data_IF_230086352364
#
_entry.id   IF_230086352364
#
_cell.length_a   1.000
_cell.length_b   1.000
_cell.length_c   1.000
_cell.angle_alpha   90.00
_cell.angle_beta   90.00
_cell.angle_gamma   90.00
#
_symmetry.space_group_name_H-M   'P 1'
#
loop_
_entity.id
_entity.type
_entity.pdbx_description
1 polymer ?
#
# COMPACT_ATOMS: atom_id res chain seq x y z
N UNK A 1 25.83 -34.16 -24.81
CA UNK A 1 25.71 -32.61 -24.74
C UNK A 1 23.96 -31.96 -24.01
N UNK A 2 23.62 -33.42 -23.24
CA UNK A 2 22.05 -32.63 -22.67
C UNK A 2 21.65 -32.04 -21.29
N UNK A 3 22.87 -32.26 -20.51
CA UNK A 3 22.79 -31.82 -19.42
C UNK A 3 23.32 -30.24 -19.16
N UNK A 4 23.80 -29.47 -19.77
CA UNK A 4 23.86 -28.20 -20.00
C UNK A 4 23.15 -27.50 -20.07
N UNK A 5 21.82 -27.60 -20.85
CA UNK A 5 20.31 -26.67 -20.44
C UNK A 5 19.62 -27.30 -19.72
N UNK A 6 19.80 -28.06 -18.44
CA UNK A 6 18.75 -27.98 -17.07
C UNK A 6 19.39 -27.37 -16.24
N UNK A 7 20.84 -26.78 -16.20
CA UNK A 7 21.50 -25.78 -15.46
C UNK A 7 21.29 -24.80 -15.58
N UNK A 8 20.02 -24.61 -16.34
CA UNK A 8 19.71 -22.73 -16.28
C UNK A 8 18.09 -23.01 -15.53
N UNK A 9 17.54 -24.16 -15.56
CA UNK A 9 16.30 -24.45 -14.71
C UNK A 9 16.28 -23.87 -13.26
N UNK A 10 17.60 -23.87 -12.75
CA UNK A 10 17.65 -22.73 -11.54
C UNK A 10 18.00 -21.28 -11.39
N UNK A 11 17.31 -21.07 -12.39
CA UNK A 11 17.56 -19.50 -11.95
C UNK A 11 17.12 -19.01 -10.64
N UNK A 12 18.00 -18.77 -10.06
CA UNK A 12 18.08 -18.13 -8.69
C UNK A 12 16.57 -17.71 -7.90
N UNK A 13 15.88 -18.27 -7.10
CA UNK A 13 14.36 -17.33 -6.76
C UNK A 13 14.66 -16.11 -6.65
N UNK A 14 15.89 -15.78 -5.65
CA UNK A 14 16.02 -13.91 -5.59
C UNK A 14 16.39 -13.31 -6.79
N UNK A 15 16.96 -13.55 -8.11
CA UNK A 15 17.07 -13.22 -9.10
C UNK A 15 15.67 -12.60 -9.78
N UNK A 16 14.80 -14.01 -9.81
CA UNK A 16 13.64 -14.02 -10.52
C UNK A 16 12.53 -13.18 -9.87
N UNK A 17 12.42 -12.73 -8.73
CA UNK A 17 11.80 -11.95 -8.18
C UNK A 17 12.32 -10.20 -7.89
N UNK A 18 13.61 -10.16 -8.06
CA UNK A 18 14.62 -8.82 -8.07
C UNK A 18 14.03 -8.57 -9.78
N UNK A 19 13.68 -9.23 -10.56
CA UNK A 19 13.63 -8.99 -11.85
C UNK A 19 12.00 -8.21 -12.21
N UNK A 20 11.11 -9.53 -11.64
CA UNK A 20 9.77 -9.07 -11.65
C UNK A 20 9.12 -8.00 -10.74
N UNK A 21 10.11 -7.36 -9.53
CA UNK A 21 10.18 -6.14 -8.72
C UNK A 21 10.22 -5.19 -9.90
N UNK A 22 11.67 -5.04 -10.23
CA UNK A 22 12.14 -4.17 -11.49
C UNK A 22 11.06 -3.98 -12.73
N UNK A 23 10.54 -4.73 -13.24
CA UNK A 23 9.78 -4.18 -14.16
C UNK A 23 8.30 -4.03 -13.71
N UNK A 24 8.20 -4.45 -12.50
CA UNK A 24 6.73 -3.65 -11.78
C UNK A 24 6.50 -2.64 -11.69
N UNK A 25 8.53 -1.67 -11.16
CA UNK A 25 8.67 -0.46 -11.14
C UNK A 25 8.65 0.32 -12.23
N UNK A 26 8.46 -0.45 -13.35
CA UNK A 26 8.74 0.04 -14.32
C UNK A 26 7.49 0.36 -15.30
N UNK A 27 5.95 -0.71 -14.81
CA UNK A 27 4.88 -0.32 -14.96
C UNK A 27 4.46 -1.65 -15.87
N UNK A 28 4.88 -2.86 -15.72
CA UNK A 28 4.66 -3.96 -16.39
C UNK A 28 4.49 -5.10 -15.69
N UNK A 29 4.04 -5.93 -16.10
CA UNK A 29 3.50 -7.20 -15.19
C UNK A 29 4.81 -8.18 -16.08
N UNK A 30 5.41 -8.99 -15.13
CA UNK A 30 6.26 -10.58 -15.56
C UNK A 30 5.33 -11.82 -15.52
N UNK A 31 5.17 -11.75 -16.68
CA UNK A 31 4.19 -13.42 -16.78
C UNK A 31 4.92 -14.22 -17.91
N UNK A 32 4.97 -15.99 -16.92
CA UNK A 32 5.48 -16.65 -17.09
C UNK A 32 4.59 -18.02 -17.35
N UNK A 33 3.74 -17.93 -18.64
CA UNK A 33 2.95 -18.87 -19.45
C UNK A 33 3.52 -20.38 -18.98
N UNK A 34 2.75 -20.89 -18.73
CA UNK A 34 2.82 -22.47 -18.55
C UNK A 34 2.19 -23.39 -19.71
N UNK A 35 2.81 -24.17 -20.14
CA UNK A 35 2.16 -25.18 -20.92
C UNK A 35 2.10 -26.57 -20.46
N UNK A 36 0.84 -27.05 -20.02
CA UNK A 36 0.91 -28.14 -19.66
C UNK A 36 1.05 -29.37 -20.70
N UNK A 37 2.04 -30.27 -20.56
CA UNK A 37 2.27 -31.20 -21.20
C UNK A 37 1.73 -32.51 -20.63
N UNK A 38 1.01 -32.98 -21.75
CA UNK A 38 0.76 -34.48 -21.23
C UNK A 38 1.99 -35.09 -20.48
N UNK A 39 1.86 -35.70 -19.38
CA UNK A 39 2.71 -36.47 -18.58
C UNK A 39 2.50 -38.25 -19.01
N UNK A 40 3.73 -38.70 -19.02
CA UNK A 40 3.17 -40.17 -18.73
C UNK A 40 2.78 -41.02 -17.54
N UNK A 41 2.47 -40.05 -16.26
CA UNK A 41 1.61 -40.80 -15.25
C UNK A 41 0.91 -39.97 -14.67
N UNK A 42 -0.10 -39.11 -15.28
CA UNK A 42 -1.14 -38.36 -15.14
C UNK A 42 -1.22 -37.13 -13.93
N UNK A 43 -0.04 -36.85 -14.02
CA UNK A 43 0.56 -35.42 -13.28
C UNK A 43 0.67 -34.13 -14.20
N UNK A 44 -0.04 -33.60 -15.13
CA UNK A 44 0.34 -32.38 -15.47
C UNK A 44 1.80 -31.88 -15.22
N UNK A 45 2.75 -31.83 -16.01
CA UNK A 45 4.16 -31.48 -15.81
C UNK A 45 3.89 -30.10 -16.44
N UNK A 46 3.52 -28.81 -15.91
CA UNK A 46 3.85 -27.46 -16.11
C UNK A 46 5.19 -26.95 -16.37
N UNK A 47 5.93 -26.83 -17.47
CA UNK A 47 7.19 -26.32 -18.10
C UNK A 47 6.62 -24.58 -18.65
N UNK A 48 7.41 -24.13 -18.01
CA UNK A 48 7.21 -22.45 -18.19
C UNK A 48 7.97 -22.13 -19.95
N UNK A 49 6.91 -21.77 -20.35
CA UNK A 49 7.57 -21.43 -21.70
C UNK A 49 8.45 -20.54 -22.59
N UNK A 50 7.92 -19.48 -21.47
CA UNK A 50 8.86 -18.01 -21.93
C UNK A 50 8.38 -17.13 -20.39
N UNK A 51 8.81 -16.36 -21.18
CA UNK A 51 8.46 -14.79 -20.15
C UNK A 51 8.31 -13.61 -21.33
N UNK A 52 6.69 -13.08 -20.73
CA UNK A 52 6.50 -12.30 -21.50
C UNK A 52 6.07 -10.91 -20.20
N UNK A 53 6.40 -9.85 -20.89
CA UNK A 53 5.95 -8.83 -20.38
C UNK A 53 4.85 -8.23 -21.25
N UNK A 54 3.49 -8.07 -20.14
CA UNK A 54 2.73 -7.49 -20.67
C UNK A 54 2.30 -5.92 -19.13
N UNK A 55 1.21 -5.39 -20.40
CA UNK A 55 0.92 -4.17 -19.76
C UNK A 55 0.34 -4.65 -18.20
N UNK A 56 -0.01 -3.79 -17.40
CA UNK A 56 -0.46 -4.33 -16.17
C UNK A 56 -1.65 -4.88 -16.35
N UNK A 57 -2.48 -6.42 -15.88
CA UNK A 57 -3.55 -6.58 -16.21
C UNK A 57 -4.86 -5.69 -16.26
N UNK A 58 -5.01 -4.97 -15.23
CA UNK A 58 -6.30 -3.79 -14.72
C UNK A 58 -5.73 -2.37 -14.99
N UNK A 59 -5.67 -1.09 -15.50
CA UNK A 59 -5.54 -0.04 -14.67
C UNK A 59 -5.77 0.42 -13.51
N UNK A 60 -4.69 0.12 -11.96
CA UNK A 60 -4.57 0.21 -10.97
C UNK A 60 -5.82 1.40 -10.51
N UNK A 61 -6.71 1.04 -9.96
CA UNK A 61 -7.94 2.31 -9.67
C UNK A 61 -7.45 3.42 -9.48
N UNK A 62 -7.60 4.28 -10.38
CA UNK A 62 -7.01 5.90 -10.58
C UNK A 62 -6.83 6.52 -9.29
N UNK A 63 -5.72 7.02 -8.55
CA UNK A 63 -5.99 7.69 -7.44
C UNK A 63 -5.24 9.05 -7.18
N UNK A 64 -4.71 9.51 -8.43
CA UNK A 64 -4.54 10.63 -8.73
C UNK A 64 -5.77 11.57 -8.52
N UNK A 65 -7.50 11.39 -8.73
CA UNK A 65 -8.26 12.10 -8.38
C UNK A 65 -8.73 12.09 -6.84
N UNK A 66 -8.76 10.90 -6.28
CA UNK A 66 -9.03 10.72 -4.82
C UNK A 66 -7.33 11.42 -4.05
N UNK A 67 -6.07 11.98 -4.54
CA UNK A 67 -5.29 12.18 -3.76
C UNK A 67 -5.26 13.73 -4.03
N UNK A 68 -5.98 14.30 -5.42
CA UNK A 68 -6.37 15.75 -5.71
C UNK A 68 -7.75 16.16 -4.53
N UNK A 69 -8.42 15.29 -4.49
CA UNK A 69 -9.61 15.47 -3.75
C UNK A 69 -9.25 15.84 -1.73
N UNK A 70 -8.26 14.69 -1.78
CA UNK A 70 -7.50 14.93 0.12
C UNK A 70 -7.20 15.20 0.25
N UNK A 71 -6.01 16.02 -1.12
CA UNK A 71 -5.01 17.38 -0.50
C UNK A 71 -6.29 18.78 -0.29
N UNK A 72 -6.96 18.24 -0.88
CA UNK A 72 -7.83 19.75 -1.23
C UNK A 72 -8.42 19.97 0.43
N UNK A 73 -8.51 18.50 0.95
CA UNK A 73 -9.55 18.59 2.24
C UNK A 73 -8.41 18.66 3.39
N UNK A 74 -7.00 18.13 3.01
CA UNK A 74 -6.54 18.71 4.06
C UNK A 74 -5.87 20.26 4.26
N UNK A 75 -6.17 20.99 3.28
CA UNK A 75 -5.82 22.58 2.98
C UNK A 75 -7.08 22.81 4.07
N UNK A 76 -8.51 22.69 3.62
CA UNK A 76 -9.89 22.92 4.66
C UNK A 76 -9.57 22.62 5.52
N UNK A 77 -9.03 21.44 5.75
CA UNK A 77 -8.96 21.16 7.91
C UNK A 77 -7.43 21.88 8.41
N UNK A 78 -6.77 22.29 7.81
CA UNK A 78 -5.43 23.09 7.80
C UNK A 78 -4.48 21.98 8.64
N UNK A 79 -4.50 21.02 7.65
CA UNK A 79 -3.62 19.56 8.74
C UNK A 79 -2.71 19.37 7.85
N UNK A 80 -1.55 20.54 7.43
CA UNK A 80 -0.38 20.48 6.72
C UNK A 80 0.53 19.13 7.16
N UNK A 81 0.99 18.51 8.33
CA UNK A 81 1.33 17.48 8.36
C UNK A 81 0.90 16.42 7.22
N UNK A 82 -0.64 15.89 7.38
CA UNK A 82 -1.11 15.31 6.61
C UNK A 82 -1.14 15.08 5.07
N UNK A 83 -1.33 16.90 4.88
CA UNK A 83 -1.19 17.27 3.24
C UNK A 83 0.57 16.34 2.75
N UNK A 84 1.40 17.13 3.64
CA UNK A 84 3.14 16.62 3.08
C UNK A 84 2.95 15.50 2.80
N UNK A 85 2.60 14.51 3.79
CA UNK A 85 3.04 13.07 3.86
C UNK A 85 2.10 12.51 3.01
N UNK A 86 1.10 12.84 2.09
CA UNK A 86 0.56 12.53 1.24
C UNK A 86 1.12 12.71 0.07
N UNK A 87 1.46 14.02 -0.22
CA UNK A 87 2.37 14.53 -1.34
C UNK A 87 3.71 13.95 -1.33
N UNK A 88 4.38 13.84 -0.36
CA UNK A 88 6.18 13.09 -0.49
C UNK A 88 5.53 11.33 -0.70
N UNK A 89 4.45 10.55 0.45
CA UNK A 89 4.18 9.28 -0.35
C UNK A 89 3.83 8.97 -1.66
N UNK A 90 3.30 10.20 -2.27
CA UNK A 90 3.35 9.64 -3.90
C UNK A 90 4.46 9.91 -4.53
N UNK A 91 5.00 11.35 -3.93
CA UNK A 91 6.66 11.50 -5.18
C UNK A 91 7.81 10.27 -4.59
N UNK A 92 7.45 10.06 -3.30
CA UNK A 92 8.89 8.61 -3.36
C UNK A 92 7.73 7.27 -3.94
N UNK A 93 6.44 7.08 -4.39
CA UNK A 93 6.06 5.98 -4.97
C UNK A 93 6.66 6.05 -6.28
N UNK A 94 7.08 7.39 -6.56
CA UNK A 94 7.13 7.91 -8.40
C UNK A 94 8.21 7.27 -8.49
N UNK A 95 9.34 7.90 -7.65
CA UNK A 95 10.85 7.45 -7.18
C UNK A 95 11.53 6.50 -7.12
N UNK A 96 10.18 5.13 -6.83
CA UNK A 96 10.59 4.24 -6.23
C UNK A 96 11.45 3.75 -5.05
N UNK A 97 11.14 4.46 -4.02
CA UNK A 97 11.53 4.82 -2.96
C UNK A 97 10.39 4.04 -1.89
N UNK A 98 10.32 2.99 -1.87
CA UNK A 98 8.91 2.17 -1.12
C UNK A 98 8.94 2.28 -0.14
N UNK A 99 9.83 2.27 0.90
CA UNK A 99 10.45 2.53 2.61
C UNK A 99 9.59 3.67 2.91
N UNK A 100 10.24 4.66 2.14
CA UNK A 100 10.18 6.09 2.69
C UNK A 100 8.45 6.42 1.95
N UNK A 101 7.79 6.12 1.06
CA UNK A 101 6.43 6.25 0.54
C UNK A 101 5.45 5.66 1.74
N UNK A 102 5.92 4.25 2.34
CA UNK A 102 4.70 3.73 3.44
C UNK A 102 5.43 4.75 4.73
N UNK A 103 6.54 4.86 5.29
CA UNK A 103 6.74 6.04 6.48
C UNK A 103 5.90 7.19 6.20
N UNK A 104 5.91 7.65 5.02
CA UNK A 104 4.93 8.90 4.44
C UNK A 104 3.77 8.96 4.63
N UNK A 105 2.63 7.50 3.77
CA UNK A 105 1.55 7.18 4.02
C UNK A 105 1.09 7.24 5.20
N UNK A 106 1.94 6.16 6.50
CA UNK A 106 1.49 6.57 7.75
C UNK A 106 1.86 7.46 8.54
N UNK A 107 2.51 8.70 8.09
CA UNK A 107 2.53 9.74 8.85
C UNK A 107 1.62 10.33 8.21
N UNK A 108 0.96 10.67 7.03
CA UNK A 108 -0.62 11.25 6.83
C UNK A 108 -2.04 10.26 7.50
N UNK A 109 -2.07 9.30 7.22
CA UNK A 109 -3.00 8.41 8.35
C UNK A 109 -3.18 8.91 10.11
N UNK A 110 -1.52 8.57 10.54
CA UNK A 110 -1.55 8.56 11.92
C UNK A 110 -2.27 10.86 12.32
N UNK A 111 -1.92 11.56 11.22
CA UNK A 111 -1.93 12.93 11.74
C UNK A 111 -3.11 13.35 11.16
N UNK A 112 -4.36 12.73 10.02
CA UNK A 112 -5.43 12.52 9.83
C UNK A 112 -6.30 11.96 11.20
N UNK A 113 -5.69 10.95 11.88
CA UNK A 113 -6.90 10.44 12.76
C UNK A 113 -6.20 11.08 14.49
N UNK A 114 -5.44 12.00 14.56
CA UNK A 114 -5.11 12.59 15.32
C UNK A 114 -5.92 13.96 15.41
N UNK A 115 -6.27 14.62 14.01
CA UNK A 115 -6.79 15.71 13.98
C UNK A 115 -8.40 15.41 14.09
N UNK A 116 -9.11 14.30 13.77
CA UNK A 116 -10.52 14.07 13.58
C UNK A 116 -10.58 13.49 15.22
N UNK A 117 -9.55 12.79 16.10
CA UNK A 117 -10.53 12.37 17.36
C UNK A 117 -9.89 13.65 18.30
N UNK A 118 -9.35 14.71 17.96
CA UNK A 118 -9.02 16.07 18.83
C UNK A 118 -10.31 17.04 18.32
N UNK A 119 -11.00 16.74 17.45
CA UNK A 119 -12.09 17.86 17.33
C UNK A 119 -13.43 16.85 18.11
N UNK A 120 -13.24 15.80 18.35
CA UNK A 120 -14.13 14.79 19.44
C UNK A 120 -13.55 15.03 20.88
N UNK A 121 -12.55 15.70 20.93
CA UNK A 121 -11.88 16.07 22.34
C UNK A 121 -10.65 14.95 23.28
N UNK A 122 -10.09 14.28 21.94
CA UNK A 122 -9.14 13.32 22.00
C UNK A 122 -7.58 14.53 22.50
N UNK A 123 -7.06 14.10 23.49
CA UNK A 123 -5.87 15.49 23.45
C UNK A 123 -4.78 14.47 23.91
N UNK A 124 -3.86 15.23 23.14
CA UNK A 124 -2.33 14.61 23.59
C UNK A 124 -0.83 15.03 23.54
N UNK A 125 -0.38 15.21 23.90
CA UNK A 125 1.00 16.01 23.38
C UNK A 125 2.35 14.70 22.70
N UNK A 126 1.95 13.89 22.50
CA UNK A 126 2.90 12.61 22.08
C UNK A 126 3.30 12.74 20.47
N UNK A 127 4.21 12.57 20.07
CA UNK A 127 4.07 12.55 18.78
C UNK A 127 3.72 11.07 18.35
N UNK A 128 3.40 11.13 17.21
CA UNK A 128 3.39 9.51 17.17
C UNK A 128 2.11 8.58 17.11
N UNK A 129 1.30 9.46 17.78
CA UNK A 129 -0.02 9.24 18.79
C UNK A 129 -1.56 8.53 17.68
N UNK A 130 -1.25 8.70 16.52
CA UNK A 130 -2.25 7.88 15.76
C UNK A 130 -2.73 6.88 16.04
N UNK A 131 -2.29 5.80 16.25
CA UNK A 131 -2.26 4.58 17.15
C UNK A 131 -3.52 4.87 18.23
N UNK A 132 -3.29 5.68 18.91
CA UNK A 132 -4.14 6.03 20.51
C UNK A 132 -5.24 6.69 20.01
N UNK A 133 -5.53 7.78 18.96
CA UNK A 133 -6.06 8.21 18.27
C UNK A 133 -7.09 7.46 17.77
N UNK A 134 -6.39 6.32 17.18
CA UNK A 134 -7.58 5.26 16.21
C UNK A 134 -8.36 4.89 17.31
N UNK A 135 -7.51 4.26 18.29
CA UNK A 135 -7.94 3.28 19.33
C UNK A 135 -9.46 4.31 20.11
N UNK A 136 -8.61 5.55 20.20
CA UNK A 136 -9.87 6.77 21.27
C UNK A 136 -11.31 6.56 20.20
N UNK A 137 -10.87 6.63 18.57
CA UNK A 137 -12.64 7.22 17.70
C UNK A 137 -13.48 5.73 17.97
N UNK A 138 -12.93 4.24 17.94
CA UNK A 138 -13.04 3.56 18.21
C UNK A 138 -14.02 2.97 19.51
N UNK A 139 -13.20 3.17 20.79
CA UNK A 139 -13.76 3.66 21.64
C UNK A 139 -14.89 4.40 22.26
N UNK A 140 -14.67 5.26 21.94
CA UNK A 140 -16.08 6.60 21.63
C UNK A 140 -17.24 6.32 20.93
N UNK A 141 -16.71 5.17 19.90
CA UNK A 141 -18.31 4.82 19.55
C UNK A 141 -18.61 5.40 18.02
N UNK A 142 -17.63 6.37 17.50
CA UNK A 142 -17.08 7.53 16.52
C UNK A 142 -17.35 6.58 15.94
N UNK A 143 -16.31 5.65 15.83
CA UNK A 143 -16.15 4.36 14.54
C UNK A 143 -17.12 3.39 14.58
N UNK A 144 -18.28 3.12 14.50
CA UNK A 144 -18.77 1.98 15.16
C UNK A 144 -17.81 0.76 14.09
N UNK A 145 -17.95 -0.53 14.84
CA UNK A 145 -17.36 -1.65 13.89
C UNK A 145 -17.23 -2.27 13.19
N UNK A 146 -19.10 -2.38 12.57
CA UNK A 146 -19.48 -2.66 11.34
C UNK A 146 -19.42 -1.41 10.33
N UNK A 147 -19.51 -0.38 11.14
CA UNK A 147 -19.29 0.91 10.55
C UNK A 147 -18.02 1.34 9.73
N UNK A 148 -17.11 0.83 9.47
CA UNK A 148 -15.48 1.03 9.28
C UNK A 148 -14.58 1.11 10.56
N UNK A 149 -14.55 0.93 11.75
CA UNK A 149 -13.85 1.11 13.15
C UNK A 149 -12.98 -0.22 12.66
N UNK A 150 -13.57 -1.43 12.26
CA UNK A 150 -12.78 -2.65 12.31
C UNK A 150 -11.62 -2.48 11.40
N UNK A 151 -12.39 -1.93 10.00
CA UNK A 151 -11.29 -2.18 9.28
C UNK A 151 -9.93 -0.52 9.52
N UNK A 152 -10.11 0.55 9.96
CA UNK A 152 -9.69 1.30 10.42
C UNK A 152 -8.68 0.72 11.27
N UNK A 153 -9.09 0.29 12.38
CA UNK A 153 -8.16 -0.57 13.54
C UNK A 153 -6.94 -1.04 13.02
N UNK A 154 -7.70 -2.48 11.96
CA UNK A 154 -7.06 -3.10 11.30
C UNK A 154 -5.95 -2.98 10.32
N UNK A 155 -6.07 -1.93 9.35
CA UNK A 155 -5.49 -1.13 8.81
C UNK A 155 -3.77 -0.52 9.63
N UNK A 156 -4.14 0.17 10.65
CA UNK A 156 -2.67 0.79 11.58
C UNK A 156 -2.10 -0.65 11.47
N UNK A 157 -2.07 -1.40 12.25
CA UNK A 157 -0.90 -2.25 12.85
C UNK A 157 -0.33 -2.64 11.19
N UNK A 158 -0.91 -2.67 9.71
CA UNK A 158 -0.55 -3.07 8.29
C UNK A 158 0.27 -1.93 7.85
N UNK A 159 0.29 -0.72 8.66
CA UNK A 159 1.59 0.56 8.71
C UNK A 159 2.89 0.55 9.14
N UNK A 160 2.94 -0.51 9.95
CA UNK A 160 4.05 -0.82 10.57
C UNK A 160 4.96 -2.28 10.63
N UNK A 161 4.27 -2.89 9.56
CA UNK A 161 4.94 -4.14 8.61
C UNK A 161 5.81 -3.68 8.46
N UNK A 162 6.93 -4.10 7.66
CA UNK A 162 7.92 -3.68 7.11
C UNK A 162 8.61 -2.84 7.29
N UNK A 163 9.13 -2.29 8.69
CA UNK A 163 9.84 -0.93 9.04
C UNK A 163 10.88 -0.29 7.61
N UNK A 164 11.42 0.61 8.25
CA UNK A 164 12.47 1.55 7.64
C UNK A 164 13.78 1.02 6.95
N UNK A 165 13.68 -0.47 7.01
CA UNK A 165 14.80 -1.28 6.18
C UNK A 165 14.57 -1.27 4.95
N UNK A 166 15.95 -0.76 4.03
CA UNK A 166 15.69 -0.54 2.78
C UNK A 166 15.80 -2.46 2.39
N UNK A 167 14.90 -2.71 1.30
CA UNK A 167 14.79 -4.02 1.10
C UNK A 167 13.81 -4.96 1.38
N UNK A 168 13.29 -4.31 2.24
CA UNK A 168 11.59 -4.89 2.52
C UNK A 168 10.54 -4.60 2.22
N UNK A 169 10.00 -3.41 1.97
CA UNK A 169 9.10 -2.97 0.95
C UNK A 169 9.35 -3.05 -0.29
N UNK A 170 8.06 -3.29 -1.35
CA UNK A 170 7.90 -3.57 -2.43
C UNK A 170 6.87 -2.76 -3.28
N UNK A 171 6.71 -2.49 -4.35
CA UNK A 171 5.88 -1.89 -5.00
C UNK A 171 4.81 -2.19 -5.01
N UNK A 172 4.01 -3.38 -4.95
CA UNK A 172 3.06 -3.73 -4.38
C UNK A 172 2.33 -3.75 -3.07
N UNK A 173 2.85 -3.36 -2.56
CA UNK A 173 3.08 -3.35 -0.86
C UNK A 173 2.83 -1.64 -0.68
N UNK A 174 3.73 -0.81 -1.25
CA UNK A 174 3.35 0.67 -1.41
C UNK A 174 2.11 1.03 -1.56
N UNK A 175 1.89 0.78 -3.09
CA UNK A 175 0.69 0.92 -3.44
C UNK A 175 -0.28 1.00 -2.83
N UNK A 176 -0.62 -0.83 -2.17
CA UNK A 176 -1.96 -1.13 -1.81
C UNK A 176 -2.14 -0.59 -0.18
N UNK A 177 -0.80 -0.04 0.06
CA UNK A 177 -1.09 0.76 1.94
C UNK A 177 -1.07 2.19 1.47
N UNK A 178 -0.90 3.35 0.07
CA UNK A 178 -1.06 4.52 -0.13
C UNK A 178 -2.45 4.36 -1.00
N UNK A 179 -3.00 3.04 -1.34
CA UNK A 179 -4.16 3.32 -1.33
C UNK A 179 -5.46 2.81 -0.42
N UNK A 180 -5.27 2.36 0.78
CA UNK A 180 -6.01 1.86 1.66
C UNK A 180 -5.75 3.10 2.44
N UNK A 181 -4.86 3.83 2.80
CA UNK A 181 -4.97 4.59 3.64
C UNK A 181 -5.07 6.16 3.35
N UNK A 182 -5.19 5.97 1.75
CA UNK A 182 -6.27 7.23 1.11
C UNK A 182 -7.81 6.98 1.31
N UNK A 183 -8.34 6.02 1.06
CA UNK A 183 -9.79 5.93 1.48
C UNK A 183 -10.05 6.23 2.61
N UNK A 184 -9.47 5.23 4.05
CA UNK A 184 -9.59 5.86 5.34
C UNK A 184 -8.94 6.76 5.28
N UNK A 185 -8.42 7.75 5.17
CA UNK A 185 -8.00 9.03 5.88
C UNK A 185 -9.81 9.90 4.82
N UNK A 186 -10.06 9.59 4.19
CA UNK A 186 -11.67 10.26 3.10
C UNK A 186 -12.68 9.62 4.26
N UNK A 187 -12.41 8.21 4.72
CA UNK A 187 -13.45 7.84 4.82
C UNK A 187 -13.87 8.65 6.68
N UNK A 188 -12.86 9.05 7.32
CA UNK A 188 -12.72 9.82 8.77
C UNK A 188 -12.98 11.06 8.13
N UNK A 189 -12.46 11.68 7.31
CA UNK A 189 -12.76 12.91 7.04
C UNK A 189 -14.44 13.26 6.76
N UNK A 190 -14.91 12.72 5.80
CA UNK A 190 -16.56 12.92 5.19
C UNK A 190 -17.01 12.44 6.66
N UNK A 191 -16.80 11.41 7.23
CA UNK A 191 -17.60 10.85 8.76
C UNK A 191 -17.68 11.78 9.65
N UNK A 192 -16.65 12.31 9.85
CA UNK A 192 -16.31 12.55 11.50
C UNK A 192 -15.79 14.25 11.57
N UNK A 193 -15.71 14.48 10.34
CA UNK A 193 -15.10 16.50 9.90
C UNK A 193 -17.05 16.75 9.71
N UNK A 194 -17.11 17.68 10.85
CA UNK A 194 -18.47 18.64 10.33
C UNK A 194 -18.18 19.49 8.82
N UNK A 195 -19.16 19.20 7.48
CA UNK A 195 -19.30 20.20 6.34
C UNK A 195 -18.85 21.84 7.44
N UNK A 196 -18.38 22.70 6.92
CA UNK A 196 -18.44 24.17 7.62
C UNK A 196 -19.07 24.69 6.67
#
# INVERSE_FOLDING_TARGET
MRNAHRRAAEADPTAREALREAVRADGFCLVAPYEASEARRGVPETNPVGVRLLPPAEPRAPLAGEITALEHDFERLGTKVARNGCRWAVDNLVEQRFEAANGRSREMFGAVAVHVATGHGFTTTKQGAGGTAVRYLVDQGLLPENGGGSFVRGVWPITHTNGPRPGTSHTDEAHFRLQALTGVARHLIDRLTPAQ
#
